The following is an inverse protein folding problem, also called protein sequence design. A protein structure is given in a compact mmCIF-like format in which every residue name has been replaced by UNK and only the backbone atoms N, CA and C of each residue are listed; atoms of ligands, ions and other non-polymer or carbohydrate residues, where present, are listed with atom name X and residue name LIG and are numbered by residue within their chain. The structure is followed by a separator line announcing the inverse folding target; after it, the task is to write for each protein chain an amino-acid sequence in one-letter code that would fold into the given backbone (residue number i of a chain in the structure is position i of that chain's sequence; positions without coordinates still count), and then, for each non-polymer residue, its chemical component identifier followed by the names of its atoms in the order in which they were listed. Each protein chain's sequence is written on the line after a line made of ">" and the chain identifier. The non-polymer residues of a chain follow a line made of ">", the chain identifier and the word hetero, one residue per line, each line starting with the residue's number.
data_IF_909366431799
#
_entry.id   IF_909366431799
#
_cell.length_a   1.000
_cell.length_b   1.000
_cell.length_c   1.000
_cell.angle_alpha   90.00
_cell.angle_beta   90.00
_cell.angle_gamma   90.00
#
_symmetry.space_group_name_H-M   'P 1'
#
loop_
_entity.id
_entity.type
_entity.pdbx_description
1 polymer ?
#
# COMPACT_ATOMS: atom_id res chain seq x y z
N UNK A 1 -20.98 -21.39 -9.68
CA UNK A 1 -21.43 -20.15 -10.46
C UNK A 1 -19.88 -20.02 -11.46
N UNK A 2 -20.44 -19.67 -12.78
CA UNK A 2 -19.62 -19.46 -13.38
C UNK A 2 -18.60 -18.67 -13.16
N UNK A 3 -16.95 -18.99 -13.52
CA UNK A 3 -15.59 -18.14 -13.55
C UNK A 3 -16.27 -17.79 -13.86
N UNK A 4 -16.11 -15.83 -14.01
CA UNK A 4 -16.24 -14.96 -15.25
C UNK A 4 -15.26 -15.23 -16.50
N UNK A 5 -15.54 -15.97 -17.34
CA UNK A 5 -14.72 -16.20 -18.52
C UNK A 5 -14.72 -15.08 -19.20
N UNK A 6 -13.92 -14.12 -19.03
CA UNK A 6 -13.62 -12.83 -19.78
C UNK A 6 -13.25 -13.74 -21.16
N UNK A 7 -13.93 -13.46 -22.34
CA UNK A 7 -13.23 -13.60 -23.53
C UNK A 7 -12.00 -12.51 -23.38
N UNK A 8 -10.75 -12.96 -24.30
CA UNK A 8 -9.63 -12.01 -24.50
C UNK A 8 -10.24 -10.85 -25.01
N UNK A 9 -11.07 -10.38 -25.73
CA UNK A 9 -11.81 -9.45 -26.31
C UNK A 9 -12.33 -8.96 -25.10
N UNK A 10 -13.19 -9.15 -24.50
CA UNK A 10 -13.71 -8.99 -23.39
C UNK A 10 -12.42 -8.00 -21.90
N UNK A 11 -11.43 -8.77 -21.56
CA UNK A 11 -10.20 -8.07 -21.26
C UNK A 11 -10.08 -6.83 -21.61
N UNK A 12 -9.66 -7.27 -23.16
CA UNK A 12 -8.94 -5.89 -23.78
C UNK A 12 -9.87 -4.99 -23.28
N UNK A 13 -11.33 -4.73 -23.59
CA UNK A 13 -12.34 -3.77 -24.00
C UNK A 13 -11.64 -3.39 -22.18
N UNK A 14 -11.82 -4.18 -21.29
CA UNK A 14 -11.89 -3.67 -19.74
C UNK A 14 -10.56 -2.65 -19.75
N UNK A 15 -9.33 -3.51 -19.89
CA UNK A 15 -7.84 -2.76 -19.92
C UNK A 15 -7.61 -1.55 -20.62
N UNK A 16 -8.49 -1.53 -21.76
CA UNK A 16 -8.12 -0.05 -22.33
C UNK A 16 -8.86 0.70 -21.77
N UNK A 17 -9.95 1.10 -20.97
CA UNK A 17 -10.33 1.90 -20.70
C UNK A 17 -9.51 2.43 -18.81
N UNK A 18 -8.75 1.66 -18.42
CA UNK A 18 -8.15 1.76 -17.28
C UNK A 18 -6.72 3.25 -17.96
N UNK A 19 -6.34 3.26 -19.01
CA UNK A 19 -6.24 4.62 -19.14
C UNK A 19 -7.09 5.71 -19.77
N UNK A 20 -8.24 5.69 -19.11
CA UNK A 20 -9.06 6.54 -18.91
C UNK A 20 -9.56 7.02 -17.53
N UNK A 21 -8.94 5.95 -16.74
CA UNK A 21 -9.16 6.02 -14.83
C UNK A 21 -7.60 7.10 -14.49
N UNK A 22 -7.80 8.23 -13.63
CA UNK A 22 -7.00 8.59 -12.96
C UNK A 22 -7.34 8.41 -11.24
N UNK A 23 -6.48 8.10 -10.68
CA UNK A 23 -6.35 7.37 -9.32
C UNK A 23 -5.61 8.18 -8.61
N UNK A 24 -6.19 8.45 -7.80
CA UNK A 24 -5.33 9.21 -6.22
C UNK A 24 -4.69 8.26 -5.29
N UNK A 25 -3.76 7.88 -5.32
CA UNK A 25 -2.62 7.16 -4.24
C UNK A 25 -2.58 7.98 -2.94
N UNK A 26 -2.71 7.62 -1.78
CA UNK A 26 -2.33 8.77 -0.76
C UNK A 26 -1.62 7.68 0.37
N UNK A 27 -0.63 7.95 0.80
CA UNK A 27 0.05 6.58 1.61
C UNK A 27 1.17 6.97 2.11
N UNK A 28 1.85 6.24 3.19
CA UNK A 28 3.68 6.31 3.35
C UNK A 28 4.54 5.73 1.98
N UNK A 29 5.27 6.54 1.94
CA UNK A 29 6.52 6.46 0.18
C UNK A 29 7.69 6.15 1.25
N UNK A 30 7.88 4.90 0.60
CA UNK A 30 9.33 4.41 0.52
C UNK A 30 10.36 3.85 -0.79
N UNK A 31 11.89 4.23 -0.03
CA UNK A 31 12.31 3.27 -1.19
C UNK A 31 12.19 1.99 -0.98
N UNK A 32 12.55 1.22 -1.24
CA UNK A 32 12.95 -0.45 -1.47
C UNK A 32 14.09 -0.49 -2.05
N UNK A 33 15.54 -0.59 -1.46
CA UNK A 33 16.51 -0.53 -2.05
C UNK A 33 17.23 -2.66 -2.13
N UNK A 34 17.53 -2.64 -2.88
CA UNK A 34 18.10 -4.51 -3.20
C UNK A 34 19.65 -3.82 -3.84
N UNK A 35 20.29 -4.43 -2.61
CA UNK A 35 21.92 -4.76 -3.16
C UNK A 35 22.53 -6.26 -3.05
N UNK A 36 22.76 -6.56 -4.35
CA UNK A 36 22.81 -8.01 -4.72
C UNK A 36 24.41 -7.63 -4.45
N UNK A 37 25.06 -9.18 -4.17
CA UNK A 37 26.18 -9.36 -4.11
C UNK A 37 26.38 -10.70 -3.53
N UNK A 38 28.26 -10.89 -3.47
CA UNK A 38 28.34 -12.51 -2.98
C UNK A 38 29.25 -12.54 -1.54
N UNK A 39 29.01 -13.55 -1.25
CA UNK A 39 29.72 -14.05 0.34
C UNK A 39 30.93 -15.09 -0.15
N UNK A 40 31.67 -14.44 0.16
CA UNK A 40 33.01 -15.45 0.16
C UNK A 40 34.04 -15.95 1.07
N UNK A 41 33.54 -14.56 2.55
CA UNK A 41 34.08 -14.98 3.61
C UNK A 41 33.33 -14.42 4.80
N UNK A 42 34.38 -14.22 6.20
CA UNK A 42 33.45 -14.27 7.20
C UNK A 42 34.22 -13.23 7.74
N UNK A 43 34.22 -12.43 8.20
CA UNK A 43 34.82 -10.86 8.82
C UNK A 43 35.51 -11.52 10.02
N UNK A 44 36.93 -11.40 10.03
CA UNK A 44 37.58 -11.31 10.90
C UNK A 44 37.46 -10.37 12.06
N UNK A 45 36.82 -9.15 12.00
CA UNK A 45 36.33 -8.47 13.29
C UNK A 45 35.31 -8.91 13.92
N UNK A 46 34.24 -10.20 13.21
CA UNK A 46 33.40 -10.39 14.37
C UNK A 46 32.44 -11.77 13.11
N UNK A 47 32.42 -12.50 13.56
CA UNK A 47 31.62 -13.52 12.65
C UNK A 47 30.04 -13.65 11.99
N UNK A 48 30.40 -12.39 11.11
CA UNK A 48 28.97 -12.00 10.28
C UNK A 48 30.01 -12.16 8.83
N UNK A 49 29.21 -12.21 7.95
CA UNK A 49 29.77 -12.26 6.07
C UNK A 49 29.51 -11.15 5.68
N UNK A 50 30.44 -11.46 4.85
CA UNK A 50 31.20 -9.76 4.35
C UNK A 50 30.74 -10.13 2.53
N UNK A 51 29.63 -9.19 2.71
CA UNK A 51 29.09 -8.99 0.91
C UNK A 51 29.73 -8.19 0.13
N UNK A 52 30.21 -8.72 -0.91
CA UNK A 52 30.92 -7.69 -2.39
C UNK A 52 29.44 -7.28 -3.12
N UNK A 53 29.69 -6.19 -2.57
CA UNK A 53 28.72 -5.47 -3.77
C UNK A 53 28.85 -5.99 -5.27
N UNK A 54 27.68 -6.14 -6.07
CA UNK A 54 27.95 -6.08 -7.65
C UNK A 54 27.12 -5.48 -8.51
N UNK A 55 25.83 -5.31 -7.73
CA UNK A 55 24.79 -4.43 -8.18
C UNK A 55 23.36 -3.65 -7.20
N UNK A 56 23.30 -2.75 -7.32
CA UNK A 56 22.01 -2.08 -6.58
C UNK A 56 20.85 -1.94 -7.47
N UNK A 57 19.88 -1.41 -6.87
CA UNK A 57 18.25 -1.44 -7.71
C UNK A 57 17.43 -0.63 -6.35
N UNK A 58 16.81 0.06 -6.89
CA UNK A 58 16.43 0.86 -6.26
C UNK A 58 14.46 0.93 -6.97
N UNK A 59 13.39 0.76 -5.95
CA UNK A 59 12.17 0.43 -6.33
C UNK A 59 11.51 1.83 -5.78
N UNK A 60 9.98 2.03 -5.89
CA UNK A 60 8.82 2.85 -5.91
C UNK A 60 8.54 1.69 -4.53
N UNK A 61 8.52 1.98 -3.14
CA UNK A 61 8.01 1.27 -2.27
C UNK A 61 6.25 1.55 -1.99
N UNK A 62 6.21 0.67 -0.48
CA UNK A 62 4.73 1.45 -0.17
C UNK A 62 3.78 1.60 -1.51
N UNK A 63 3.17 3.23 -0.70
CA UNK A 63 1.95 3.40 -1.38
C UNK A 63 2.98 4.01 -3.30
N UNK A 64 3.95 3.97 -3.18
CA UNK A 64 4.94 4.23 -4.38
C UNK A 64 4.69 2.99 -4.83
N UNK A 65 4.53 2.00 -4.77
CA UNK A 65 4.13 0.49 -5.40
C UNK A 65 2.89 0.24 -5.68
N UNK A 66 2.02 1.05 -5.26
CA UNK A 66 0.29 1.17 -5.23
C UNK A 66 0.39 1.52 -6.50
N UNK A 67 1.04 2.90 -6.59
CA UNK A 67 0.88 3.96 -7.75
C UNK A 67 1.44 3.24 -9.01
N UNK A 68 2.70 2.65 -8.91
CA UNK A 68 3.34 1.79 -9.67
C UNK A 68 2.92 0.61 -10.53
N UNK A 69 1.74 -0.26 -9.49
CA UNK A 69 1.42 -1.21 -10.40
C UNK A 69 -0.23 -0.69 -11.26
N UNK A 70 -0.47 0.43 -10.47
CA UNK A 70 -1.57 1.00 -11.39
C UNK A 70 -1.07 1.75 -12.69
N UNK A 71 0.12 2.08 -12.70
CA UNK A 71 0.68 2.94 -13.97
C UNK A 71 1.03 1.62 -14.86
N UNK A 72 1.47 0.58 -14.20
CA UNK A 72 1.71 -0.99 -15.30
C UNK A 72 0.11 -1.36 -16.45
N UNK A 73 -1.37 -1.26 -14.98
CA UNK A 73 -2.13 -0.85 -15.91
C UNK A 73 -2.65 -0.46 -16.73
N UNK A 74 -2.05 0.67 -17.41
CA UNK A 74 -2.16 2.37 -18.04
C UNK A 74 -2.79 3.11 -17.34
N UNK A 75 -3.37 2.92 -15.96
CA UNK A 75 -4.00 4.09 -15.02
C UNK A 75 -3.38 5.32 -14.88
N UNK A 76 -3.78 6.00 -14.64
CA UNK A 76 -3.08 7.78 -14.74
C UNK A 76 -3.21 7.82 -12.90
N UNK A 77 -1.80 7.14 -12.24
CA UNK A 77 -1.60 7.27 -11.20
C UNK A 77 -1.47 8.76 -10.53
N UNK A 78 -1.62 9.45 -9.31
CA UNK A 78 -1.07 10.30 -9.16
C UNK A 78 -0.72 9.84 -7.49
N UNK A 79 0.18 10.64 -7.17
CA UNK A 79 0.96 9.80 -5.79
C UNK A 79 1.27 10.96 -4.86
N UNK A 80 0.89 10.71 -3.66
CA UNK A 80 0.73 12.13 -2.50
C UNK A 80 1.22 11.44 -0.80
N UNK A 81 2.08 12.40 -0.66
CA UNK A 81 2.07 12.00 1.25
C UNK A 81 3.50 12.52 1.15
N UNK A 82 4.25 11.82 2.02
CA UNK A 82 5.48 12.66 2.75
C UNK A 82 6.79 12.05 2.37
N UNK A 83 8.17 12.82 2.13
CA UNK A 83 9.48 11.95 1.93
C UNK A 83 10.25 13.26 2.29
N UNK A 84 11.52 13.09 3.01
CA UNK A 84 12.76 14.29 3.11
C UNK A 84 13.30 15.13 1.84
N UNK A 85 13.88 15.44 2.07
CA UNK A 85 14.72 16.58 1.50
C UNK A 85 16.78 15.55 1.81
N UNK A 86 16.08 14.77 1.27
CA UNK A 86 17.56 13.49 1.19
C UNK A 86 17.46 12.92 -0.18
N UNK A 87 18.91 12.92 -0.75
CA UNK A 87 19.48 11.41 -1.58
C UNK A 87 18.27 10.79 -2.09
N UNK A 88 17.56 9.44 -1.17
CA UNK A 88 16.38 8.88 -1.17
C UNK A 88 14.94 9.37 -1.73
N UNK A 89 14.91 10.47 -1.27
CA UNK A 89 13.78 11.05 -2.04
C UNK A 89 13.99 11.46 -3.56
N UNK A 90 15.44 11.87 -3.90
CA UNK A 90 15.70 11.98 -5.19
C UNK A 90 15.87 11.31 -6.12
N UNK A 91 16.41 10.04 -5.60
CA UNK A 91 16.13 8.63 -5.91
C UNK A 91 14.41 8.05 -6.75
N UNK A 92 13.50 8.27 -5.32
CA UNK A 92 12.15 7.51 -5.41
C UNK A 92 11.67 8.60 -6.42
N UNK A 93 11.66 9.94 -6.62
CA UNK A 93 11.19 10.98 -7.70
C UNK A 93 11.22 10.78 -8.77
N UNK A 94 12.80 10.37 -9.01
CA UNK A 94 13.38 9.76 -10.13
C UNK A 94 12.93 8.30 -11.12
N UNK A 95 12.57 7.90 -9.91
CA UNK A 95 11.64 6.39 -10.30
C UNK A 95 10.05 6.50 -10.64
N UNK A 96 9.40 7.43 -9.77
CA UNK A 96 8.37 7.33 -10.47
C UNK A 96 8.22 8.34 -11.47
N UNK A 97 8.75 9.24 -11.70
CA UNK A 97 9.30 10.05 -13.19
C UNK A 97 9.40 9.10 -14.60
N UNK A 98 10.09 8.44 -14.57
CA UNK A 98 10.51 7.02 -15.34
C UNK A 98 9.24 6.35 -15.02
N UNK A 99 8.71 5.64 -14.19
CA UNK A 99 7.17 5.52 -14.33
C UNK A 99 6.17 6.35 -14.86
N UNK A 100 6.31 7.41 -15.02
CA UNK A 100 4.84 8.32 -15.34
C UNK A 100 4.24 8.37 -14.62
N UNK A 101 4.25 8.49 -13.36
CA UNK A 101 3.73 8.58 -11.87
C UNK A 101 3.52 10.01 -11.67
N UNK A 102 2.45 10.92 -11.23
CA UNK A 102 1.96 12.38 -10.79
C UNK A 102 2.76 12.11 -9.56
N UNK A 103 3.33 12.86 -9.26
CA UNK A 103 4.24 13.61 -8.20
C UNK A 103 3.50 14.65 -7.35
N UNK A 104 2.26 15.22 -7.75
CA UNK A 104 2.08 17.02 -7.76
C UNK A 104 1.71 16.86 -6.07
N UNK A 105 1.40 16.09 -5.40
CA UNK A 105 0.58 15.09 -4.55
C UNK A 105 1.69 15.02 -3.25
N UNK A 106 3.10 15.08 -3.35
CA UNK A 106 4.28 14.61 -2.34
C UNK A 106 4.70 15.95 -2.05
N UNK A 107 4.76 16.26 -0.64
CA UNK A 107 5.74 17.22 0.31
C UNK A 107 6.95 17.07 0.29
N UNK A 108 7.90 17.22 0.61
CA UNK A 108 9.11 17.28 1.11
C UNK A 108 9.48 17.95 2.41
N UNK A 109 10.06 17.23 3.34
CA UNK A 109 10.29 18.23 4.56
C UNK A 109 11.61 18.16 5.24
N UNK A 110 12.29 18.59 5.44
CA UNK A 110 13.68 18.87 5.99
C UNK A 110 13.84 18.27 6.75
N UNK A 111 13.00 17.98 8.18
CA UNK A 111 13.02 17.10 9.02
C UNK A 111 12.51 15.77 9.34
N UNK A 112 12.29 15.40 8.08
CA UNK A 112 11.87 13.94 8.32
C UNK A 112 13.05 13.27 7.17
N UNK A 113 13.11 12.22 7.35
CA UNK A 113 14.12 10.63 6.69
C UNK A 113 13.03 10.79 5.54
N UNK A 114 13.56 10.50 4.23
CA UNK A 114 12.79 9.05 3.39
C UNK A 114 12.45 7.87 3.72
N UNK A 115 11.64 7.10 3.75
CA UNK A 115 11.46 6.00 4.00
C UNK A 115 12.41 4.92 3.53
N UNK A 116 13.56 4.26 3.84
CA UNK A 116 14.09 3.39 3.34
C UNK A 116 13.98 2.24 3.19
N UNK A 117 13.88 0.67 2.87
CA UNK A 117 14.30 -0.53 3.14
C UNK A 117 15.06 -1.02 2.25
N UNK A 118 16.17 -1.23 2.68
CA UNK A 118 17.45 -2.13 1.78
C UNK A 118 17.40 -3.55 2.34
N UNK A 119 17.33 -3.89 1.28
CA UNK A 119 17.39 -5.63 1.33
C UNK A 119 18.97 -6.37 0.61
N UNK A 120 19.66 -6.51 1.78
CA UNK A 120 21.09 -7.60 1.02
C UNK A 120 21.02 -8.44 0.53
N UNK A 121 20.86 -8.83 -0.60
CA UNK A 121 21.01 -10.62 -1.24
C UNK A 121 22.44 -10.64 -1.47
N UNK A 122 22.58 -12.34 -1.47
CA UNK A 122 23.94 -13.50 -1.55
C UNK A 122 23.20 -14.23 -1.87
N UNK A 123 23.67 -14.78 -2.84
CA UNK A 123 23.46 -16.55 -3.77
C UNK A 123 21.95 -16.36 -3.36
N UNK A 124 20.90 -15.54 -4.08
CA UNK A 124 19.84 -15.75 -3.92
C UNK A 124 19.03 -15.84 -2.35
N UNK A 125 19.71 -15.32 -1.61
CA UNK A 125 18.93 -15.31 0.14
C UNK A 125 19.36 -14.11 0.28
N UNK A 126 18.77 -13.39 1.33
CA UNK A 126 18.55 -12.30 1.85
C UNK A 126 19.41 -12.42 3.30
N UNK A 127 20.44 -11.61 3.19
CA UNK A 127 21.46 -11.84 3.98
C UNK A 127 20.74 -10.66 5.37
N UNK A 128 20.48 -9.40 5.25
CA UNK A 128 19.77 -8.80 6.41
C UNK A 128 19.02 -7.61 5.75
N UNK A 129 18.13 -7.04 6.19
CA UNK A 129 16.85 -6.10 6.36
C UNK A 129 17.85 -4.71 7.11
N UNK A 130 17.99 -3.49 6.25
CA UNK A 130 18.63 -2.32 7.01
C UNK A 130 17.24 -1.59 6.63
N UNK A 131 16.11 -1.39 7.67
CA UNK A 131 15.32 -0.04 7.89
C UNK A 131 15.58 1.38 8.05
N UNK A 132 15.69 2.61 7.46
CA UNK A 132 16.17 3.63 7.61
C UNK A 132 14.59 4.53 7.77
N UNK A 133 13.98 4.69 8.77
CA UNK A 133 12.77 5.55 8.82
C UNK A 133 13.11 6.29 10.50
N UNK A 134 12.53 7.50 10.72
CA UNK A 134 11.57 7.66 11.75
C UNK A 134 10.30 8.32 11.68
N UNK A 135 9.51 7.65 11.74
CA UNK A 135 8.06 8.12 11.68
C UNK A 135 7.71 9.35 12.45
N UNK A 136 8.05 9.40 13.82
CA UNK A 136 7.40 10.55 14.57
C UNK A 136 7.82 11.94 14.54
N UNK A 137 9.02 11.84 13.20
CA UNK A 137 9.70 13.43 12.89
C UNK A 137 8.33 14.10 11.90
N UNK A 138 7.13 12.74 11.25
CA UNK A 138 6.20 13.69 10.42
C UNK A 138 4.92 14.12 11.75
N UNK A 139 5.16 15.82 11.41
CA UNK A 139 4.71 16.46 12.25
C UNK A 139 3.25 16.43 11.93
N UNK A 140 2.11 16.98 12.47
CA UNK A 140 0.84 17.68 12.08
C UNK A 140 0.72 18.95 11.59
N UNK A 141 1.80 19.75 11.60
CA UNK A 141 2.02 20.36 10.35
C UNK A 141 2.11 20.30 9.09
N UNK A 142 3.26 18.62 9.21
CA UNK A 142 3.46 18.26 7.95
C UNK A 142 2.08 17.34 7.40
N UNK A 143 1.33 16.79 7.82
CA UNK A 143 0.23 16.38 8.17
C UNK A 143 -0.87 17.47 6.78
N UNK A 144 -1.34 18.16 7.62
CA UNK A 144 -2.10 19.20 7.11
C UNK A 144 -1.17 19.81 5.86
N UNK A 145 0.12 19.90 5.27
CA UNK A 145 0.26 19.93 3.78
C UNK A 145 -0.25 19.03 3.04
N UNK A 146 0.14 17.84 3.52
CA UNK A 146 -0.48 16.66 2.23
C UNK A 146 -1.38 16.80 2.34
N UNK A 147 -2.19 17.08 3.33
CA UNK A 147 -3.94 16.66 3.11
C UNK A 147 -4.40 18.01 2.55
N UNK A 148 -4.05 19.04 2.13
CA UNK A 148 -4.07 20.12 1.53
C UNK A 148 -4.10 19.90 0.14
N UNK A 149 -2.62 19.40 -0.26
CA UNK A 149 -2.37 19.05 -1.67
C UNK A 149 -3.63 17.71 -2.31
N UNK A 150 -3.73 16.63 -1.32
CA UNK A 150 -4.49 15.46 -1.62
C UNK A 150 -6.09 16.28 -1.95
N UNK A 151 -5.95 17.25 -1.20
CA UNK A 151 -7.66 17.52 -1.19
C UNK A 151 -8.35 18.54 -2.34
N UNK A 152 -6.99 19.06 -3.02
CA UNK A 152 -6.84 20.13 -4.07
C UNK A 152 -6.68 19.06 -5.77
N UNK A 153 -6.16 17.61 -5.07
CA UNK A 153 -5.96 16.48 -6.10
C UNK A 153 -7.69 16.30 -6.46
N UNK A 154 -8.17 15.68 -5.84
CA UNK A 154 -9.17 14.78 -5.45
C UNK A 154 -10.25 15.07 -6.33
N UNK A 155 -10.92 15.96 -6.74
CA UNK A 155 -12.10 16.14 -7.35
C UNK A 155 -11.46 16.41 -9.36
N UNK A 156 -10.15 15.87 -9.50
CA UNK A 156 -10.18 15.62 -10.91
C UNK A 156 -9.50 14.10 -10.66
N UNK A 157 -10.23 13.10 -9.81
CA UNK A 157 -9.79 12.16 -9.66
C UNK A 157 -10.90 10.60 -9.70
N UNK A 158 -11.36 9.40 -10.06
CA UNK A 158 -12.41 8.79 -10.53
C UNK A 158 -11.94 7.98 -9.00
N UNK A 159 -11.05 7.68 -8.37
CA UNK A 159 -10.97 7.12 -7.34
C UNK A 159 -9.76 7.32 -6.20
N UNK A 160 -9.98 7.22 -5.16
CA UNK A 160 -8.47 7.55 -3.92
C UNK A 160 -8.42 6.13 -3.38
N UNK A 161 -7.04 5.75 -3.38
CA UNK A 161 -6.72 4.44 -2.60
C UNK A 161 -5.50 5.00 -1.48
N UNK A 162 -6.33 4.77 0.02
CA UNK A 162 -5.01 4.99 1.31
C UNK A 162 -4.53 4.29 1.36
N UNK A 163 -2.76 3.84 1.93
CA UNK A 163 -1.94 2.80 1.54
C UNK A 163 -1.33 3.24 3.33
N UNK A 164 -1.95 2.88 4.33
CA UNK A 164 -1.23 2.83 6.03
C UNK A 164 -0.33 1.72 5.67
N UNK A 165 0.91 2.34 6.26
CA UNK A 165 2.22 1.42 6.54
C UNK A 165 2.56 1.37 7.70
N UNK A 166 1.77 2.70 8.63
CA UNK A 166 1.86 2.60 10.00
C UNK A 166 3.18 3.70 10.43
N UNK A 167 2.99 4.49 9.16
CA UNK A 167 4.66 5.34 9.10
C UNK A 167 4.30 6.66 9.59
N UNK A 168 3.31 6.58 10.13
CA UNK A 168 2.84 8.04 10.94
C UNK A 168 2.15 8.64 9.97
N UNK A 169 2.06 8.68 8.82
CA UNK A 169 0.94 10.13 8.13
C UNK A 169 -0.40 10.31 8.56
N UNK A 170 -1.08 8.47 8.55
CA UNK A 170 -2.41 8.55 8.80
C UNK A 170 -2.39 8.24 10.56
N UNK A 171 -3.31 9.33 10.50
CA UNK A 171 -3.88 9.42 12.03
C UNK A 171 -5.58 9.77 11.85
N UNK A 172 -6.72 9.34 12.73
CA UNK A 172 -7.71 9.52 12.42
C UNK A 172 -8.35 10.93 11.91
N UNK A 173 -8.09 11.80 11.96
CA UNK A 173 -8.50 13.08 11.89
C UNK A 173 -7.84 13.37 10.39
N UNK A 174 -6.81 12.75 9.82
CA UNK A 174 -6.52 12.69 8.39
C UNK A 174 -7.31 11.75 7.58
N UNK A 175 -7.43 10.71 7.78
CA UNK A 175 -8.07 9.62 7.03
C UNK A 175 -9.82 10.06 7.48
N UNK A 176 -10.44 10.97 8.06
CA UNK A 176 -11.64 11.09 7.97
C UNK A 176 -12.07 12.31 7.26
N UNK A 177 -11.40 13.47 7.02
CA UNK A 177 -11.02 14.39 6.46
C UNK A 177 -11.07 14.26 4.68
N UNK A 178 -10.07 12.70 4.69
CA UNK A 178 -10.26 11.88 3.15
C UNK A 178 -11.24 11.81 2.78
N UNK A 179 -11.33 11.04 3.99
CA UNK A 179 -12.50 9.73 2.89
C UNK A 179 -13.79 10.87 3.46
N UNK A 180 -14.19 12.01 4.35
CA UNK A 180 -15.24 12.70 3.90
C UNK A 180 -15.34 13.48 2.80
N UNK A 181 -13.99 14.23 1.97
CA UNK A 181 -13.97 14.97 0.83
C UNK A 181 -14.20 13.82 -0.17
N UNK A 182 -13.92 12.59 -0.04
CA UNK A 182 -13.85 11.75 -1.06
C UNK A 182 -15.70 11.19 -1.19
N UNK A 183 -16.08 11.38 -0.49
CA UNK A 183 -17.91 10.82 -0.29
C UNK A 183 -18.30 12.40 -0.57
N UNK A 184 -18.21 13.30 -0.30
CA UNK A 184 -18.37 14.76 -1.02
C UNK A 184 -18.23 14.69 -2.26
N UNK A 185 -17.15 14.50 -3.19
CA UNK A 185 -16.67 14.05 -4.45
C UNK A 185 -17.50 13.15 -5.25
N UNK A 186 -18.13 12.35 -4.56
CA UNK A 186 -18.52 10.95 -5.01
C UNK A 186 -17.69 10.17 -5.63
N UNK A 187 -16.58 10.15 -5.02
CA UNK A 187 -15.12 9.36 -5.16
C UNK A 187 -15.18 8.14 -4.36
N UNK A 188 -14.93 7.01 -5.24
CA UNK A 188 -14.48 5.86 -4.46
C UNK A 188 -13.22 5.76 -3.23
N UNK A 189 -13.53 5.08 -2.35
CA UNK A 189 -12.17 5.74 -1.70
C UNK A 189 -12.29 4.37 -0.99
N UNK A 190 -11.03 3.59 -1.77
CA UNK A 190 -10.15 2.06 -0.85
C UNK A 190 -9.00 2.25 0.07
N UNK A 191 -9.30 1.24 0.96
CA UNK A 191 -8.27 1.68 2.34
C UNK A 191 -7.31 0.46 2.40
N UNK A 192 -6.04 -0.05 2.33
CA UNK A 192 -5.53 -0.59 3.18
C UNK A 192 -5.09 -0.38 4.13
N UNK A 193 -5.32 -0.60 5.51
CA UNK A 193 -5.34 -0.99 7.02
C UNK A 193 -3.61 -1.21 7.03
N UNK A 194 -3.53 -0.99 8.18
CA UNK A 194 -1.98 -1.29 9.07
C UNK A 194 -1.97 -2.03 10.58
N UNK A 195 -2.07 -3.25 11.28
CA UNK A 195 -2.18 -3.85 12.43
C UNK A 195 -1.64 -3.02 13.60
N UNK A 196 -0.46 -2.20 13.19
CA UNK A 196 0.39 -0.69 13.94
C UNK A 196 -0.16 0.40 14.04
N UNK A 197 -1.45 0.47 13.49
CA UNK A 197 -2.42 1.68 13.19
C UNK A 197 -3.61 1.39 12.90
N UNK A 198 -4.46 1.15 14.50
CA UNK A 198 -5.52 0.90 14.28
C UNK A 198 -6.60 1.77 14.29
N UNK A 199 -6.71 2.20 13.41
CA UNK A 199 -7.66 3.51 12.73
C UNK A 199 -9.20 3.05 12.67
N UNK A 200 -10.02 3.62 12.75
CA UNK A 200 -11.40 3.86 12.50
C UNK A 200 -11.56 3.69 10.86
N UNK A 201 -12.09 2.76 9.99
CA UNK A 201 -12.37 3.05 8.62
C UNK A 201 -13.59 3.66 7.89
N UNK A 202 -14.90 4.38 8.63
CA UNK A 202 -15.93 4.69 8.25
C UNK A 202 -15.77 5.71 7.42
N UNK A 203 -16.86 5.21 6.76
CA UNK A 203 -17.26 5.84 5.35
C UNK A 203 -16.09 5.64 3.94
N UNK A 204 -14.99 4.61 4.28
CA UNK A 204 -14.68 4.12 3.29
C UNK A 204 -15.50 3.22 2.16
N UNK A 205 -15.65 3.18 0.86
CA UNK A 205 -16.16 2.21 0.02
C UNK A 205 -15.77 0.77 0.04
N UNK A 206 -14.12 0.50 0.20
CA UNK A 206 -14.08 -0.77 0.10
C UNK A 206 -12.64 -0.47 1.54
N UNK A 207 -12.20 -1.74 2.33
CA UNK A 207 -11.24 -1.64 3.06
C UNK A 207 -10.60 -3.40 2.86
N UNK A 208 -9.53 -3.08 2.66
CA UNK A 208 -8.80 -4.95 2.35
C UNK A 208 -7.99 -4.70 2.74
N UNK A 209 -8.08 -5.77 4.31
CA UNK A 209 -7.57 -6.33 5.25
C UNK A 209 -6.60 -7.17 4.96
N UNK A 210 -5.70 -7.85 5.61
CA UNK A 210 -5.27 -9.10 5.17
C UNK A 210 -5.75 -9.73 6.63
N UNK A 211 -5.58 -11.30 6.57
CA UNK A 211 -5.84 -11.76 7.93
C UNK A 211 -5.43 -11.44 9.24
N UNK A 212 -4.31 -11.02 9.44
CA UNK A 212 -2.82 -10.47 10.07
C UNK A 212 -3.99 -9.15 10.82
N UNK A 213 -4.32 -8.12 9.62
CA UNK A 213 -4.56 -7.24 10.09
C UNK A 213 -6.04 -7.33 10.74
N UNK A 214 -6.79 -7.93 10.17
CA UNK A 214 -8.42 -8.43 10.05
C UNK A 214 -8.25 -8.95 11.36
N UNK A 215 -7.79 -9.88 12.21
CA UNK A 215 -7.89 -10.03 13.82
C UNK A 215 -7.36 -9.57 14.34
N UNK A 216 -5.70 -8.41 14.44
CA UNK A 216 -5.66 -7.66 14.67
C UNK A 216 -6.20 -6.28 14.98
N UNK A 217 -7.16 -6.18 14.00
CA UNK A 217 -8.28 -4.60 14.51
C UNK A 217 -9.02 -4.55 15.26
N UNK A 218 -9.66 -6.42 15.44
CA UNK A 218 -10.72 -6.75 16.80
C UNK A 218 -9.84 -6.73 17.86
N UNK A 219 -8.40 -7.34 18.24
CA UNK A 219 -7.69 -7.18 19.34
C UNK A 219 -7.83 -8.83 19.31
N UNK A 220 -7.89 -9.57 18.67
CA UNK A 220 -7.59 -11.31 18.48
C UNK A 220 -6.75 -11.90 18.19
N UNK A 221 -6.34 -13.13 18.75
CA UNK A 221 -5.44 -14.11 17.97
C UNK A 221 -5.60 -14.51 16.54
N UNK A 222 -4.50 -14.60 15.93
CA UNK A 222 -4.53 -15.02 14.42
C UNK A 222 -4.97 -16.33 14.44
N UNK A 223 -6.11 -16.93 13.45
CA UNK A 223 -7.09 -17.98 13.47
C UNK A 223 -6.57 -18.59 11.59
N UNK A 224 -6.44 -19.91 11.78
CA UNK A 224 -6.55 -20.61 10.43
C UNK A 224 -7.61 -20.94 10.14
N UNK A 225 -8.45 -21.01 10.98
CA UNK A 225 -9.97 -21.72 10.60
C UNK A 225 -10.59 -20.43 9.82
N UNK A 226 -12.15 -20.96 8.84
CA UNK A 226 -12.48 -20.79 8.26
C UNK A 226 -13.48 -19.36 8.59
N UNK A 227 -14.32 -20.20 9.59
CA UNK A 227 -15.75 -19.82 10.66
C UNK A 227 -15.01 -18.32 11.04
N UNK A 228 -13.88 -18.79 11.63
CA UNK A 228 -13.24 -17.15 12.74
C UNK A 228 -13.25 -16.33 11.37
N UNK A 229 -12.91 -16.32 9.91
CA UNK A 229 -12.30 -15.62 8.52
C UNK A 229 -13.37 -14.99 8.85
N UNK A 230 -14.85 -15.47 8.89
CA UNK A 230 -16.21 -15.23 8.29
C UNK A 230 -16.71 -14.57 9.36
N UNK A 231 -16.70 -14.90 10.65
CA UNK A 231 -16.68 -14.04 12.02
C UNK A 231 -16.16 -12.28 11.73
N UNK A 232 -15.08 -12.50 11.47
CA UNK A 232 -13.57 -11.39 11.69
C UNK A 232 -14.35 -10.62 10.74
N UNK A 233 -14.39 -10.92 9.68
CA UNK A 233 -14.96 -9.84 8.19
C UNK A 233 -16.28 -9.59 8.41
N UNK A 234 -17.43 -10.20 8.98
CA UNK A 234 -18.81 -9.96 9.12
C UNK A 234 -18.52 -8.79 9.95
N UNK A 235 -17.81 -8.96 11.28
CA UNK A 235 -17.72 -8.02 12.26
C UNK A 235 -16.95 -6.38 11.79
N UNK A 236 -16.13 -6.71 11.37
CA UNK A 236 -14.99 -5.29 10.47
C UNK A 236 -16.37 -4.98 9.58
N UNK A 237 -17.26 -5.50 8.87
CA UNK A 237 -17.74 -4.82 7.93
C UNK A 237 -18.72 -4.12 8.41
N UNK A 238 -19.21 -4.72 9.67
CA UNK A 238 -19.49 -3.66 10.97
C UNK A 238 -19.35 -2.46 11.62
N UNK A 239 -18.12 -2.58 12.04
CA UNK A 239 -17.47 -1.82 12.83
C UNK A 239 -16.79 -0.84 12.13
N UNK A 240 -16.32 -0.97 10.96
CA UNK A 240 -15.76 0.14 9.76
C UNK A 240 -16.99 1.07 8.88
N UNK A 241 -18.02 0.16 9.24
CA UNK A 241 -19.33 0.78 8.36
C UNK A 241 -19.03 0.63 6.73
N UNK A 242 -18.29 -0.20 6.61
CA UNK A 242 -17.74 0.19 4.94
C UNK A 242 -18.56 -0.39 3.76
N UNK A 243 -18.48 -0.23 2.75
CA UNK A 243 -19.45 -1.14 1.81
C UNK A 243 -19.38 -2.64 1.44
N UNK A 244 -17.87 -2.63 1.36
CA UNK A 244 -17.11 -3.82 1.26
C UNK A 244 -15.80 -4.13 1.75
N UNK A 245 -15.93 -4.90 1.94
CA UNK A 245 -14.87 -5.08 2.68
C UNK A 245 -13.96 -7.10 2.23
N UNK A 246 -12.98 -6.70 2.00
CA UNK A 246 -12.28 -7.84 0.79
C UNK A 246 -10.74 -8.04 1.84
N UNK A 247 -11.33 -9.48 2.61
CA UNK A 247 -10.28 -9.95 3.28
C UNK A 247 -9.01 -10.95 2.57
N UNK A 248 -7.95 -10.07 2.64
CA UNK A 248 -6.83 -11.37 1.97
C UNK A 248 -6.47 -12.43 2.76
N UNK A 249 -6.61 -14.10 2.75
CA UNK A 249 -5.98 -14.72 3.25
C UNK A 249 -4.70 -15.52 2.28
N UNK A 250 -3.93 -14.77 1.78
CA UNK A 250 -2.86 -15.64 1.17
C UNK A 250 -3.08 -16.89 -0.01
N UNK A 251 -2.71 -18.04 0.43
CA UNK A 251 -2.49 -19.25 0.07
C UNK A 251 -4.03 -19.56 0.01
N UNK A 252 -4.77 -19.25 1.07
CA UNK A 252 -6.21 -19.81 1.22
C UNK A 252 -7.11 -18.62 -0.32
N UNK A 253 -6.53 -17.79 -0.49
CA UNK A 253 -7.29 -16.85 -1.62
C UNK A 253 -7.78 -15.52 -0.61
N UNK A 254 -9.41 -14.81 -0.96
CA UNK A 254 -9.73 -13.70 -0.09
C UNK A 254 -11.51 -14.18 -0.44
N UNK A 255 -11.69 -13.16 0.59
CA UNK A 255 -13.51 -13.33 1.06
C UNK A 255 -13.70 -11.66 0.89
N UNK A 256 -14.91 -12.07 0.36
CA UNK A 256 -15.33 -10.53 -0.18
C UNK A 256 -16.44 -9.86 0.60
N UNK A 257 -16.91 -9.10 1.74
CA UNK A 257 -18.30 -9.56 2.65
C UNK A 257 -18.69 -7.90 1.68
N UNK A 258 -20.07 -8.01 1.78
CA UNK A 258 -21.04 -6.97 1.38
C UNK A 258 -22.13 -6.90 2.03
N UNK A 259 -22.83 -5.73 2.92
CA UNK A 259 -23.65 -5.65 3.52
C UNK A 259 -25.59 -6.89 3.16
N UNK A 260 -26.40 -6.92 3.73
CA UNK A 260 -26.73 -8.17 2.97
C UNK A 260 -26.69 -9.26 2.22
N UNK A 261 -25.49 -9.36 2.08
CA UNK A 261 -24.70 -10.53 1.05
C UNK A 261 -24.51 -11.46 1.94
N UNK A 262 -24.51 -13.08 1.70
CA UNK A 262 -23.32 -14.08 1.68
C UNK A 262 -21.75 -13.50 1.66
N UNK A 263 -21.09 -13.76 2.32
CA UNK A 263 -19.24 -13.76 2.51
C UNK A 263 -19.24 -14.38 1.00
N UNK A 264 -18.90 -13.59 0.05
CA UNK A 264 -18.51 -14.37 -1.10
C UNK A 264 -17.05 -14.99 -1.29
N UNK A 265 -16.62 -16.41 -1.26
CA UNK A 265 -14.87 -16.50 -1.64
C UNK A 265 -14.26 -16.79 -3.13
N UNK A 266 -13.15 -16.46 -2.95
CA UNK A 266 -12.36 -16.41 -4.05
C UNK A 266 -10.91 -16.94 -3.84
N UNK A 267 -11.07 -17.89 -4.92
CA UNK A 267 -10.13 -19.32 -4.43
C UNK A 267 -8.30 -18.57 -4.70
N UNK A 268 -7.50 -18.87 -4.31
CA UNK A 268 -6.23 -18.39 -5.09
C UNK A 268 -5.96 -19.03 -6.23
N UNK A 269 -5.46 -18.77 -6.98
CA UNK A 269 -4.71 -19.28 -8.41
C UNK A 269 -3.37 -19.16 -8.91
N UNK A 270 -2.58 -18.80 -7.43
CA UNK A 270 -1.02 -19.28 -7.35
C UNK A 270 -0.57 -20.29 -8.44
N UNK A 271 0.17 -19.75 -9.72
CA UNK A 271 1.20 -20.71 -10.33
C UNK A 271 1.99 -20.88 -9.12
N UNK A 272 2.83 -21.81 -8.94
CA UNK A 272 4.10 -21.97 -8.37
C UNK A 272 5.29 -21.25 -9.46
N UNK A 273 6.04 -20.15 -9.00
CA UNK A 273 7.05 -19.16 -9.77
C UNK A 273 8.52 -19.55 -9.07
#
# INVERSE_FOLDING_TARGET
>A
MQVAHFSPAKLRAVLTRFRRLRILVIGDLMLDEFIYGKVSRISPEAPVPVVHVERQTGYPGGAANVARNLAALGVHAELGGGVGRDEAAGKLLSLLRHGKIGTTGIARFRNYPTIVKTRVLARQQQVVRVDREDPKRLTARDRVVILQKALRLLPKCHALILEDYGKGLFDQAFADQLLAAAHKHGVPAAVDPNVHNPLDWRGATLVKPNRLEAFGALGLPDSQNTEDWISVGEELLVNWACQHLLLTLGEHGMILFQPGHKPHRIPSRAREV
#
